data_IF_972664622544
#
_entry.id   IF_972664622544
#
_cell.length_a   1.000
_cell.length_b   1.000
_cell.length_c   1.000
_cell.angle_alpha   90.00
_cell.angle_beta   90.00
_cell.angle_gamma   90.00
#
_symmetry.space_group_name_H-M   'P 1'
#
loop_
_entity.id
_entity.type
_entity.pdbx_description
1 polymer ?
#
# COMPACT_ATOMS: atom_id res chain seq x y z
N UNK A 1 16.38 19.74 -10.88
CA UNK A 1 15.42 18.13 -10.22
C UNK A 1 16.11 17.32 -11.63
N UNK A 2 16.74 16.38 -11.45
CA UNK A 2 16.96 15.08 -11.90
C UNK A 2 15.81 14.29 -12.52
N UNK A 3 16.18 13.39 -13.22
CA UNK A 3 15.12 12.67 -13.90
C UNK A 3 15.20 10.98 -13.40
N UNK A 4 16.03 10.51 -12.68
CA UNK A 4 16.89 9.77 -12.44
C UNK A 4 16.98 9.38 -10.85
N UNK A 5 17.11 8.31 -10.02
CA UNK A 5 17.11 8.04 -8.78
C UNK A 5 18.47 7.34 -8.69
N UNK A 6 19.40 7.65 -7.90
CA UNK A 6 20.81 6.99 -7.34
C UNK A 6 20.29 6.57 -5.87
N UNK A 7 21.65 5.63 -5.65
CA UNK A 7 21.72 5.54 -4.36
C UNK A 7 21.44 6.40 -2.78
N UNK A 8 21.73 7.84 -2.86
CA UNK A 8 21.49 8.58 -2.40
C UNK A 8 19.74 8.89 -1.96
N UNK A 9 19.09 8.84 -2.78
CA UNK A 9 17.33 8.81 -2.70
C UNK A 9 17.39 6.87 -2.24
N UNK A 10 17.53 6.09 -2.47
CA UNK A 10 17.63 5.42 -1.48
C UNK A 10 17.93 5.09 -0.22
N UNK A 11 19.00 5.89 -0.47
CA UNK A 11 19.69 6.40 1.50
C UNK A 11 18.28 7.24 1.93
N UNK A 12 18.15 8.54 1.94
CA UNK A 12 17.23 9.36 2.05
C UNK A 12 15.58 8.50 2.33
N UNK A 13 15.22 7.25 1.74
CA UNK A 13 14.19 6.54 2.28
C UNK A 13 14.19 5.48 3.29
N UNK A 14 15.58 5.54 3.67
CA UNK A 14 15.97 4.32 4.91
C UNK A 14 14.87 5.13 6.10
N UNK A 15 14.90 6.04 6.77
CA UNK A 15 14.83 6.66 7.71
C UNK A 15 13.38 6.71 7.78
N UNK A 16 12.51 7.00 6.46
CA UNK A 16 10.95 6.19 6.34
C UNK A 16 10.28 5.19 5.95
N UNK A 17 11.54 4.22 6.13
CA UNK A 17 11.62 2.70 5.03
C UNK A 17 9.74 2.14 4.96
N UNK A 18 9.47 2.25 6.10
CA UNK A 18 8.07 1.72 6.16
C UNK A 18 6.78 3.01 5.81
N UNK A 19 7.00 4.05 5.52
CA UNK A 19 5.69 4.95 5.75
C UNK A 19 6.17 5.15 3.68
N UNK A 20 7.30 4.83 3.39
CA UNK A 20 7.51 5.09 1.81
C UNK A 20 7.74 3.82 1.38
N UNK A 21 7.58 2.62 1.98
CA UNK A 21 7.80 1.24 1.17
C UNK A 21 7.64 0.99 -0.11
N UNK A 22 6.30 1.52 -0.80
CA UNK A 22 5.95 1.27 -2.19
C UNK A 22 6.85 2.51 -2.91
N UNK A 23 6.90 3.33 -2.39
CA UNK A 23 7.76 4.52 -3.31
C UNK A 23 8.96 3.72 -3.62
N UNK A 24 10.11 3.19 -2.70
CA UNK A 24 11.07 2.65 -2.82
C UNK A 24 11.02 1.20 -3.88
N UNK A 25 10.04 0.76 -3.79
CA UNK A 25 9.75 -0.51 -4.55
C UNK A 25 9.73 -0.16 -5.91
N UNK A 26 8.56 0.98 -6.61
CA UNK A 26 8.60 1.36 -7.74
C UNK A 26 9.55 1.95 -8.12
N UNK A 27 10.40 2.73 -7.36
CA UNK A 27 11.88 3.36 -8.19
C UNK A 27 12.67 2.31 -8.97
N UNK A 28 12.79 1.28 -8.20
CA UNK A 28 13.21 -0.14 -8.73
C UNK A 28 12.80 0.04 -10.40
N UNK A 29 11.57 0.18 -10.39
CA UNK A 29 11.17 -0.43 -12.12
C UNK A 29 10.53 0.98 -12.71
N UNK A 30 10.30 0.76 -14.09
CA UNK A 30 9.97 1.48 -14.98
C UNK A 30 8.63 2.55 -14.07
N UNK A 31 8.92 3.64 -14.50
CA UNK A 31 7.81 4.73 -13.53
C UNK A 31 7.90 6.22 -15.33
N UNK A 32 7.07 6.30 -15.28
CA UNK A 32 6.34 7.72 -16.42
C UNK A 32 7.05 9.18 -15.85
N UNK A 33 7.08 9.10 -14.55
CA UNK A 33 7.60 10.49 -14.08
C UNK A 33 8.40 10.32 -13.12
N UNK A 34 10.05 10.95 -12.84
CA UNK A 34 10.71 11.17 -11.52
C UNK A 34 11.38 12.23 -11.61
N UNK A 35 11.50 12.88 -10.56
CA UNK A 35 11.96 14.27 -10.08
C UNK A 35 12.80 13.91 -8.73
N UNK A 36 14.05 14.47 -8.24
CA UNK A 36 14.73 14.64 -7.48
C UNK A 36 15.69 15.21 -7.37
N UNK A 37 15.88 16.10 -6.41
CA UNK A 37 17.23 16.89 -5.92
C UNK A 37 18.19 15.88 -5.00
N UNK A 38 18.32 14.65 -5.27
CA UNK A 38 18.84 13.69 -4.33
C UNK A 38 18.94 14.53 -3.17
N UNK A 39 18.29 15.20 -2.23
CA UNK A 39 18.50 16.02 -0.69
C UNK A 39 17.24 16.19 0.08
N UNK A 40 16.08 16.50 -0.76
CA UNK A 40 15.17 17.16 -0.15
C UNK A 40 13.13 16.60 -0.50
N UNK A 41 13.73 16.01 -1.79
CA UNK A 41 12.64 16.24 -2.28
C UNK A 41 12.80 14.59 -3.33
N UNK A 42 11.68 14.06 -3.63
CA UNK A 42 12.05 12.50 -4.59
C UNK A 42 10.09 12.63 -4.80
N UNK A 43 9.76 12.89 -5.98
CA UNK A 43 8.60 12.50 -6.78
C UNK A 43 8.48 11.63 -7.46
N UNK A 44 7.89 10.76 -7.46
CA UNK A 44 8.13 9.50 -8.50
C UNK A 44 6.06 8.98 -9.00
N UNK A 45 5.96 9.02 -10.22
CA UNK A 45 4.76 8.69 -10.77
C UNK A 45 5.03 7.47 -12.23
N UNK A 46 4.26 6.33 -11.43
CA UNK A 46 4.55 4.77 -12.56
C UNK A 46 3.41 5.49 -13.41
N UNK A 47 2.29 4.99 -13.43
CA UNK A 47 1.39 5.34 -14.78
C UNK A 47 0.09 5.63 -13.58
N UNK A 48 -0.90 5.98 -14.79
CA UNK A 48 -2.33 6.34 -14.01
C UNK A 48 -2.97 4.64 -13.81
N UNK A 49 -4.33 4.42 -12.86
CA UNK A 49 -5.03 5.44 -12.08
C UNK A 49 -3.62 5.81 -10.70
N UNK A 50 -2.63 4.92 -10.65
CA UNK A 50 -1.94 4.70 -9.56
C UNK A 50 -1.64 6.74 -8.74
N UNK A 51 -1.68 6.92 -7.51
CA UNK A 51 -1.23 7.90 -7.29
C UNK A 51 0.30 8.13 -7.27
N UNK A 52 0.64 9.72 -7.28
CA UNK A 52 1.90 10.15 -7.23
C UNK A 52 2.40 9.81 -6.33
N UNK A 53 3.74 9.53 -5.93
CA UNK A 53 4.28 9.22 -4.08
C UNK A 53 5.70 10.63 -4.52
N UNK A 54 5.11 11.45 -3.32
CA UNK A 54 6.04 12.46 -2.95
C UNK A 54 6.35 12.24 -1.58
N UNK A 55 8.03 12.17 -1.91
CA UNK A 55 8.81 11.70 -0.45
C UNK A 55 9.34 13.91 0.22
N UNK A 56 9.30 14.20 1.44
CA UNK A 56 10.00 15.10 1.54
C UNK A 56 10.64 14.46 3.49
N UNK A 57 11.71 15.23 3.37
CA UNK A 57 11.63 14.55 5.24
C UNK A 57 10.98 15.51 6.24
N UNK A 58 11.07 15.71 7.29
CA UNK A 58 9.91 16.20 7.87
C UNK A 58 10.77 17.65 8.55
N UNK A 59 9.70 18.65 9.37
CA UNK A 59 10.17 19.50 9.63
C UNK A 59 10.14 20.75 8.36
N UNK A 60 9.63 20.59 7.35
CA UNK A 60 10.08 21.08 6.00
C UNK A 60 9.66 23.04 6.35
N UNK A 61 10.30 23.98 5.91
CA UNK A 61 10.13 25.49 5.55
C UNK A 61 9.03 25.24 4.56
N UNK A 62 8.07 26.86 4.99
CA UNK A 62 7.11 26.76 4.13
C UNK A 62 7.62 27.26 2.54
N UNK A 63 9.21 27.77 2.04
CA UNK A 63 9.64 27.58 0.94
C UNK A 63 9.38 26.58 -0.12
N UNK A 64 9.86 25.45 1.25
CA UNK A 64 10.50 24.14 0.66
C UNK A 64 8.96 23.69 -0.09
N UNK A 65 8.09 23.62 0.98
CA UNK A 65 6.76 22.89 1.34
C UNK A 65 6.00 23.98 -0.23
N UNK A 66 6.18 25.29 -0.18
CA UNK A 66 5.68 25.59 -1.73
C UNK A 66 6.41 25.47 -2.71
N UNK A 67 7.61 25.12 -3.03
CA UNK A 67 8.91 24.31 -4.11
C UNK A 67 7.99 23.37 -4.44
N UNK A 68 8.06 22.12 -3.24
CA UNK A 68 7.63 20.95 -4.17
C UNK A 68 5.96 20.82 -4.01
N UNK A 69 4.71 21.93 -3.63
CA UNK A 69 3.84 22.39 -4.50
C UNK A 69 3.91 22.29 -5.97
N UNK A 70 4.80 23.20 -6.57
CA UNK A 70 5.09 24.30 -7.74
C UNK A 70 5.28 22.78 -8.45
N UNK A 71 6.34 22.12 -8.38
CA UNK A 71 7.10 20.91 -9.02
C UNK A 71 5.91 19.71 -9.30
N UNK A 72 5.00 19.75 -8.25
CA UNK A 72 3.93 18.93 -8.18
C UNK A 72 3.16 19.16 -9.46
N UNK A 73 2.44 20.59 -9.55
CA UNK A 73 1.40 21.11 -10.42
C UNK A 73 2.06 21.21 -12.09
N UNK A 74 3.52 21.50 -11.88
CA UNK A 74 4.01 21.32 -13.29
C UNK A 74 4.52 20.15 -13.93
N UNK A 75 4.35 19.00 -12.97
CA UNK A 75 4.37 17.75 -13.75
C UNK A 75 3.35 16.84 -13.85
N UNK A 76 2.79 17.03 -12.57
CA UNK A 76 1.52 15.80 -12.32
C UNK A 76 0.32 16.85 -11.72
N UNK A 77 -0.07 17.44 -12.31
CA UNK A 77 -1.40 18.43 -11.77
C UNK A 77 -2.52 18.16 -11.25
N UNK A 78 -2.84 18.71 -10.57
CA UNK A 78 -4.40 18.19 -9.28
C UNK A 78 -5.40 17.79 -10.34
N UNK A 79 -5.70 19.38 -10.90
CA UNK A 79 -6.60 19.35 -12.08
C UNK A 79 -6.42 18.57 -13.26
N UNK A 80 -5.32 18.19 -13.03
CA UNK A 80 -5.50 16.60 -14.72
C UNK A 80 -5.91 15.07 -13.90
N UNK A 81 -6.01 14.82 -12.59
CA UNK A 81 -6.82 14.25 -11.76
C UNK A 81 -5.72 12.84 -11.11
N UNK A 82 -4.21 14.08 -11.14
CA UNK A 82 -3.24 13.52 -10.37
C UNK A 82 -4.05 13.32 -8.79
N UNK A 83 -3.32 12.30 -8.11
CA UNK A 83 -3.55 12.35 -6.47
C UNK A 83 -2.26 11.65 -5.83
N UNK A 84 -2.10 12.04 -4.78
CA UNK A 84 -0.66 12.23 -4.28
C UNK A 84 -0.22 11.41 -2.83
N UNK A 85 0.12 10.46 -2.48
CA UNK A 85 0.72 9.95 -1.60
C UNK A 85 1.97 10.79 -0.97
N UNK A 86 1.54 11.46 0.76
CA UNK A 86 2.85 12.24 1.17
C UNK A 86 2.38 12.16 2.53
N UNK A 87 3.49 12.94 3.47
CA UNK A 87 3.28 13.20 4.57
C UNK A 87 2.21 14.69 5.00
N UNK A 88 1.31 13.61 6.35
CA UNK A 88 0.57 15.12 6.78
C UNK A 88 0.83 16.64 6.34
N UNK A 89 2.21 16.71 6.84
CA UNK A 89 2.55 18.35 6.95
C UNK A 89 2.51 18.84 5.29
N UNK A 90 2.99 18.33 4.46
CA UNK A 90 2.98 18.50 3.22
C UNK A 90 1.53 17.90 2.52
N UNK A 91 0.32 17.32 3.01
CA UNK A 91 -0.77 17.37 2.42
C UNK A 91 -1.28 18.32 2.72
N UNK A 92 -1.67 18.97 4.50
CA UNK A 92 -2.34 19.89 4.87
C UNK A 92 -1.55 21.23 4.16
N UNK A 93 -0.43 21.52 3.68
CA UNK A 93 0.26 22.51 2.92
C UNK A 93 -0.85 22.68 1.38
N UNK A 94 -0.92 21.47 0.95
CA UNK A 94 -0.99 20.81 -0.29
C UNK A 94 -2.50 21.44 -0.98
N UNK A 95 -3.58 21.19 0.79
CA UNK A 95 -4.54 21.26 0.22
C UNK A 95 -5.27 22.56 0.69
N UNK A 96 -3.93 23.62 1.17
CA UNK A 96 -4.74 25.15 0.99
C UNK A 96 -4.26 25.67 0.03
N UNK A 97 -2.81 24.67 -0.83
CA UNK A 97 -2.64 26.15 -2.20
C UNK A 97 -3.51 25.40 -3.23
N UNK A 98 -4.03 24.35 -2.93
CA UNK A 98 -5.01 23.98 -4.02
C UNK A 98 -6.31 24.50 -4.28
N UNK A 99 -6.80 24.40 -2.54
CA UNK A 99 -8.34 25.65 -2.66
C UNK A 99 -7.69 26.72 -2.81
N UNK A 100 -6.83 27.64 -2.91
CA UNK A 100 -6.52 28.81 -3.68
C UNK A 100 -6.47 29.07 -4.83
N UNK A 101 -6.05 27.12 -5.49
CA UNK A 101 -5.77 27.30 -7.38
C UNK A 101 -6.93 26.93 -7.68
N UNK A 102 -8.16 27.02 -6.84
CA UNK A 102 -9.45 26.74 -6.89
C UNK A 102 -10.11 25.57 -7.87
N UNK A 103 -8.93 24.49 -7.44
CA UNK A 103 -8.90 22.59 -7.45
C UNK A 103 -9.03 22.35 -6.28
N UNK A 104 -10.33 22.74 -5.34
CA UNK A 104 -10.49 21.79 -4.26
C UNK A 104 -10.29 20.42 -3.51
N UNK A 105 -9.29 20.32 -2.77
CA UNK A 105 -8.85 18.51 -1.85
C UNK A 105 -9.17 18.49 -0.88
N UNK A 106 -9.17 17.00 -0.96
CA UNK A 106 -9.49 16.97 0.64
C UNK A 106 -8.24 15.59 0.66
N UNK A 107 -8.41 15.01 1.76
CA UNK A 107 -7.72 13.47 2.21
C UNK A 107 -9.04 12.74 1.69
N UNK A 108 -8.45 12.25 0.96
CA UNK A 108 -9.01 11.40 0.28
C UNK A 108 -8.84 9.49 1.27
N UNK A 109 -7.74 9.22 1.42
CA UNK A 109 -7.39 7.76 2.35
C UNK A 109 -6.55 8.28 3.58
N UNK A 110 -7.05 8.21 4.77
CA UNK A 110 -5.61 7.91 5.69
C UNK A 110 -4.41 6.69 5.70
N UNK A 111 -3.54 6.79 5.40
CA UNK A 111 -2.96 5.24 5.46
C UNK A 111 -1.72 5.44 6.60
N UNK A 112 -1.95 4.03 7.30
CA UNK A 112 -0.78 4.06 8.51
C UNK A 112 -0.22 2.33 7.98
N UNK A 113 1.30 2.79 8.32
CA UNK A 113 2.39 1.85 7.37
C UNK A 113 2.79 1.21 9.08
N UNK A 114 2.70 -0.58 8.97
CA UNK A 114 2.67 -1.06 10.66
C UNK A 114 3.85 -1.78 9.92
N UNK A 115 4.83 -2.89 10.76
CA UNK A 115 5.75 -3.88 11.63
C UNK A 115 5.07 -4.81 12.04
N UNK A 116 5.83 -5.91 11.91
CA UNK A 116 5.22 -7.38 12.84
C UNK A 116 6.63 -7.73 13.52
N UNK A 117 7.30 -7.24 14.46
CA UNK A 117 8.64 -7.45 14.90
C UNK A 117 8.36 -8.53 15.93
N UNK A 118 6.90 -9.27 16.06
CA UNK A 118 6.93 -10.53 17.07
C UNK A 118 5.64 -10.91 16.51
N UNK A 119 5.37 -11.69 15.39
CA UNK A 119 4.15 -12.51 15.64
C UNK A 119 3.51 -12.96 16.25
N UNK A 120 2.34 -12.77 16.70
CA UNK A 120 1.71 -13.43 18.02
C UNK A 120 0.28 -14.03 17.43
N UNK A 121 0.24 -15.44 17.76
CA UNK A 121 -1.02 -16.65 17.13
C UNK A 121 -2.11 -16.15 18.21
N UNK A 122 -2.91 -16.26 17.22
CA UNK A 122 -4.72 -16.22 17.12
C UNK A 122 -4.90 -16.87 18.43
N UNK A 123 -5.42 -16.68 19.54
CA UNK A 123 -6.22 -17.34 20.64
C UNK A 123 -7.53 -18.07 20.27
N UNK A 124 -7.84 -17.72 19.25
CA UNK A 124 -9.11 -18.10 18.46
C UNK A 124 -8.96 -19.25 17.38
N UNK A 125 -9.31 -19.92 17.49
CA UNK A 125 -9.61 -21.22 16.11
C UNK A 125 -10.10 -20.62 15.26
N UNK A 126 -9.98 -20.79 13.94
CA UNK A 126 -10.28 -20.64 12.90
C UNK A 126 -10.13 -21.68 11.87
N UNK A 127 -12.12 -22.33 11.32
CA UNK A 127 -11.76 -23.62 10.81
C UNK A 127 -11.05 -23.01 9.30
N UNK A 128 -10.79 -24.28 8.40
CA UNK A 128 -9.90 -24.23 7.48
C UNK A 128 -8.55 -24.02 7.46
N UNK A 129 -7.62 -23.46 6.22
CA UNK A 129 -6.63 -23.66 6.04
C UNK A 129 -6.36 -22.49 5.06
N UNK A 130 -4.76 -22.17 5.00
CA UNK A 130 -4.17 -21.59 4.14
C UNK A 130 -3.79 -22.41 2.90
N UNK A 131 -3.99 -21.61 1.96
CA UNK A 131 -3.74 -22.60 0.60
C UNK A 131 -3.34 -21.43 -0.17
N UNK A 132 -1.85 -21.83 -0.72
CA UNK A 132 -0.99 -21.37 -1.66
C UNK A 132 -1.61 -21.31 -2.68
N UNK A 133 -1.84 -20.17 -3.81
CA UNK A 133 -2.61 -20.26 -4.98
C UNK A 133 -1.74 -21.10 -5.87
N UNK A 134 -1.90 -21.44 -7.41
CA UNK A 134 -1.65 -21.80 -8.35
C UNK A 134 -2.02 -21.17 -9.77
N UNK A 135 -0.93 -21.42 -10.63
CA UNK A 135 -1.96 -21.18 -11.85
C UNK A 135 -3.18 -21.65 -12.24
N UNK A 136 -3.88 -22.82 -11.56
CA UNK A 136 -5.06 -23.36 -11.76
C UNK A 136 -6.10 -22.49 -11.14
N UNK A 137 -5.46 -21.45 -9.79
CA UNK A 137 -6.26 -20.68 -9.32
C UNK A 137 -6.21 -19.10 -10.05
N UNK A 138 -6.23 -18.95 -10.67
CA UNK A 138 -5.91 -17.54 -11.56
C UNK A 138 -7.13 -16.49 -11.67
N UNK A 139 -8.00 -17.05 -11.82
CA UNK A 139 -9.31 -16.79 -12.44
C UNK A 139 -10.34 -16.40 -11.25
N UNK A 140 -10.30 -17.52 -10.01
CA UNK A 140 -10.38 -17.43 -8.64
C UNK A 140 -9.57 -15.99 -7.84
N UNK A 141 -8.60 -15.91 -8.50
CA UNK A 141 -8.09 -15.11 -7.62
C UNK A 141 -7.74 -13.60 -8.29
N UNK A 142 -8.28 -13.37 -9.69
CA UNK A 142 -8.29 -11.97 -10.41
C UNK A 142 -9.94 -11.87 -9.75
N UNK A 143 -10.75 -12.55 -9.37
CA UNK A 143 -12.04 -12.04 -8.72
C UNK A 143 -12.05 -11.85 -7.41
N UNK A 144 -11.22 -12.27 -6.84
CA UNK A 144 -10.63 -11.90 -5.22
C UNK A 144 -10.37 -10.68 -5.17
N UNK A 145 -9.12 -10.27 -6.32
CA UNK A 145 -8.86 -8.98 -6.22
C UNK A 145 -9.69 -7.93 -6.87
N UNK A 146 -10.65 -8.59 -7.70
CA UNK A 146 -11.81 -7.53 -8.10
C UNK A 146 -13.02 -7.00 -7.21
N UNK A 147 -13.09 -8.10 -6.39
CA UNK A 147 -14.30 -7.77 -4.93
C UNK A 147 -13.43 -6.88 -4.00
N UNK A 148 -11.98 -7.47 -3.71
CA UNK A 148 -11.30 -6.53 -2.98
C UNK A 148 -11.41 -5.01 -3.15
N UNK A 149 -10.76 -4.66 -4.26
CA UNK A 149 -11.10 -3.47 -5.21
C UNK A 149 -12.15 -2.63 -4.74
N UNK A 150 -13.65 -3.54 -5.32
CA UNK A 150 -14.74 -2.77 -4.99
C UNK A 150 -15.57 -2.42 -3.25
N UNK A 151 -14.41 -3.62 -2.54
CA UNK A 151 -14.69 -3.30 -1.05
C UNK A 151 -14.42 -2.25 -0.48
N UNK A 152 -12.90 -1.68 -1.18
CA UNK A 152 -12.42 -0.77 -0.63
C UNK A 152 -12.52 0.67 -1.04
N UNK A 153 -13.27 0.80 -2.02
CA UNK A 153 -13.86 2.00 -3.17
C UNK A 153 -12.21 2.19 -3.75
N UNK A 154 -11.35 1.47 -3.90
CA UNK A 154 -10.01 1.58 -4.55
C UNK A 154 -10.53 1.69 -6.11
N UNK A 155 -9.77 2.72 -7.20
CA UNK A 155 -10.13 2.57 -8.25
C UNK A 155 -10.55 1.38 -9.07
N UNK A 156 -11.45 1.46 -9.75
CA UNK A 156 -12.16 0.27 -10.65
C UNK A 156 -11.01 -0.25 -11.17
N UNK A 157 -10.56 -1.64 -11.62
CA UNK A 157 -10.12 -2.34 -12.26
C UNK A 157 -10.60 -3.65 -12.96
N UNK A 158 -10.84 -3.32 -14.69
CA UNK A 158 -11.50 -4.30 -15.02
C UNK A 158 -10.45 -5.38 -14.18
N UNK A 159 -11.39 -6.58 -14.92
CA UNK A 159 -11.29 -8.20 -14.36
C UNK A 159 -9.89 -8.88 -15.38
N UNK A 160 -9.57 -8.34 -16.05
CA UNK A 160 -8.64 -8.82 -17.01
C UNK A 160 -7.29 -7.95 -15.93
N UNK A 161 -7.28 -6.63 -15.67
CA UNK A 161 -6.05 -6.21 -14.92
C UNK A 161 -5.88 -6.77 -13.56
N UNK A 162 -6.99 -7.29 -13.30
CA UNK A 162 -7.14 -8.18 -11.98
C UNK A 162 -6.38 -9.62 -12.18
N UNK A 163 -6.72 -10.28 -13.41
CA UNK A 163 -6.02 -11.45 -13.72
C UNK A 163 -4.62 -11.20 -13.72
N UNK A 164 -3.60 -10.25 -14.64
CA UNK A 164 -2.79 -9.66 -14.95
C UNK A 164 -2.00 -9.78 -13.32
N UNK A 165 -2.77 -9.12 -12.75
CA UNK A 165 -1.73 -9.14 -11.23
C UNK A 165 -2.28 -10.22 -10.36
N UNK A 166 -2.83 -11.19 -10.33
CA UNK A 166 -3.62 -12.83 -9.69
C UNK A 166 -1.94 -13.08 -10.16
N UNK A 167 -1.79 -12.97 -11.74
CA UNK A 167 -0.83 -14.17 -12.62
C UNK A 167 0.38 -13.57 -11.48
N UNK A 168 0.95 -12.22 -11.67
CA UNK A 168 2.31 -11.83 -11.12
C UNK A 168 2.45 -12.26 -9.84
N UNK A 169 1.53 -12.00 -8.91
CA UNK A 169 1.65 -12.57 -7.50
C UNK A 169 2.04 -14.33 -7.35
N UNK A 170 0.90 -15.19 -7.85
CA UNK A 170 1.03 -16.34 -8.20
C UNK A 170 2.36 -16.82 -8.75
N UNK A 171 2.86 -15.98 -9.35
CA UNK A 171 4.80 -16.58 -9.98
C UNK A 171 5.18 -16.58 -9.38
N UNK A 172 5.35 -15.35 -8.23
CA UNK A 172 6.63 -15.12 -7.12
C UNK A 172 5.75 -15.89 -5.91
N UNK A 173 4.73 -17.37 -5.90
CA UNK A 173 4.40 -17.67 -4.66
C UNK A 173 3.74 -16.27 -3.66
N UNK A 174 3.23 -15.50 -4.17
CA UNK A 174 2.98 -14.19 -2.99
C UNK A 174 1.09 -14.32 -3.39
N UNK A 175 0.10 -14.98 -3.45
CA UNK A 175 -1.28 -15.12 -3.17
C UNK A 175 -1.57 -16.56 -2.44
N UNK A 176 -2.64 -16.18 -1.56
CA UNK A 176 -2.74 -16.71 -0.42
C UNK A 176 -4.66 -16.67 -0.55
N UNK A 177 -5.40 -17.58 -0.60
CA UNK A 177 -6.65 -18.30 -0.11
C UNK A 177 -7.15 -18.78 1.57
N UNK A 178 -7.74 -18.25 1.90
CA UNK A 178 -8.19 -19.34 3.00
C UNK A 178 -9.55 -20.04 2.37
N UNK A 179 -9.18 -21.44 2.96
CA UNK A 179 -10.02 -22.16 2.44
C UNK A 179 -11.28 -22.82 3.48
N UNK A 180 -12.43 -22.72 3.74
CA UNK A 180 -13.27 -22.62 4.94
C UNK A 180 -12.94 -24.87 5.13
N UNK A 181 -14.20 -25.18 6.22
CA UNK A 181 -13.88 -26.88 6.42
C UNK A 181 -14.63 -27.46 4.58
N UNK A 182 -15.35 -26.75 4.13
CA UNK A 182 -16.24 -27.12 2.97
C UNK A 182 -15.45 -26.60 1.73
N UNK A 183 -14.27 -26.49 1.64
CA UNK A 183 -13.12 -26.44 0.66
C UNK A 183 -13.40 -24.69 -0.43
N UNK A 184 -14.25 -24.07 0.18
CA UNK A 184 -14.65 -22.68 0.02
C UNK A 184 -13.70 -21.37 -0.43
N UNK A 185 -12.95 -21.05 -1.15
CA UNK A 185 -12.06 -19.47 -0.71
C UNK A 185 -13.13 -18.80 0.12
N UNK A 186 -13.02 -18.76 1.04
CA UNK A 186 -13.64 -17.51 2.12
C UNK A 186 -12.97 -16.01 2.11
N UNK A 187 -11.45 -16.06 1.78
CA UNK A 187 -10.64 -14.90 2.04
C UNK A 187 -9.54 -14.52 1.19
N UNK A 188 -8.73 -13.89 0.83
CA UNK A 188 -7.67 -13.94 0.40
C UNK A 188 -6.70 -12.53 1.06
N UNK A 189 -5.03 -12.98 0.99
CA UNK A 189 -4.19 -11.99 0.66
C UNK A 189 -2.98 -12.11 -0.26
N UNK A 190 -2.05 -11.40 -0.34
CA UNK A 190 -1.31 -11.31 -1.01
C UNK A 190 0.28 -10.72 0.04
N UNK A 191 1.76 -11.39 -0.57
CA UNK A 191 2.78 -10.26 -0.42
C UNK A 191 3.19 -10.22 -1.34
N UNK A 192 4.51 -9.51 -0.99
CA UNK A 192 5.41 -9.07 -2.10
C UNK A 192 6.62 -8.24 -1.26
N UNK A 193 8.27 -9.22 -1.38
CA UNK A 193 9.54 -8.88 -0.76
C UNK A 193 9.65 -7.45 -1.57
N UNK A 194 10.69 -6.43 -0.68
CA UNK A 194 11.04 -5.40 -1.30
C UNK A 194 11.97 -4.81 -0.10
N UNK A 195 13.71 -4.49 -0.34
CA UNK A 195 14.43 -4.10 0.51
C UNK A 195 14.37 -4.79 1.89
N UNK A 196 14.59 -5.93 1.68
CA UNK A 196 14.70 -6.92 3.33
C UNK A 196 13.27 -6.53 4.22
N UNK A 197 11.96 -6.67 3.43
CA UNK A 197 10.97 -6.48 4.18
C UNK A 197 9.49 -7.08 3.07
N UNK A 198 8.61 -7.95 3.68
CA UNK A 198 7.39 -8.14 3.25
C UNK A 198 6.32 -7.99 3.30
N UNK A 199 5.69 -7.34 2.28
CA UNK A 199 4.45 -6.50 2.61
C UNK A 199 3.55 -7.28 2.51
N UNK A 200 2.89 -7.31 3.75
CA UNK A 200 1.14 -7.88 3.32
C UNK A 200 0.09 -7.16 2.45
N UNK A 201 -0.65 -7.37 1.87
CA UNK A 201 -1.64 -6.64 0.96
C UNK A 201 -2.84 -7.49 0.79
N UNK A 202 -3.86 -6.81 -0.29
CA UNK A 202 -5.15 -7.13 -0.37
C UNK A 202 -5.68 -8.39 0.26
N UNK A 203 -5.68 -7.54 1.83
CA UNK A 203 -6.29 -9.19 2.65
C UNK A 203 -7.56 -8.18 2.59
N UNK A 204 -8.17 -9.94 1.98
CA UNK A 204 -10.25 -9.22 1.77
C UNK A 204 -10.89 -10.76 2.71
N UNK A 205 -11.83 -10.47 3.07
CA UNK A 205 -12.66 -11.58 3.56
C UNK A 205 -14.29 -11.43 3.23
N UNK A 206 -14.75 -12.09 2.26
CA UNK A 206 -15.71 -12.26 1.68
C UNK A 206 -17.07 -12.02 2.64
N UNK A 207 -18.37 -10.75 2.01
CA UNK A 207 -18.49 -10.01 3.32
C UNK A 207 -19.86 -11.39 4.21
N UNK A 208 -20.21 -12.32 3.35
CA UNK A 208 -21.12 -13.57 4.09
C UNK A 208 -19.90 -14.20 5.14
N UNK A 209 -18.44 -14.09 5.11
CA UNK A 209 -17.75 -15.19 5.85
C UNK A 209 -16.97 -14.13 7.05
N UNK A 210 -17.46 -12.73 7.13
CA UNK A 210 -16.77 -12.27 7.58
C UNK A 210 -17.14 -12.69 9.57
N UNK A 211 -16.00 -12.06 10.30
CA UNK A 211 -16.13 -12.21 12.14
C UNK A 211 -16.04 -13.67 12.33
N UNK A 212 -15.38 -14.16 11.55
CA UNK A 212 -15.18 -16.02 11.87
C UNK A 212 -13.36 -16.05 11.76
N UNK A 213 -12.26 -15.14 12.27
CA UNK A 213 -11.13 -14.97 12.72
C UNK A 213 -10.15 -15.47 11.20
N UNK A 214 -10.84 -15.61 9.56
CA UNK A 214 -10.46 -16.17 8.92
C UNK A 214 -9.10 -15.37 8.29
N UNK A 215 -9.41 -13.94 8.35
CA UNK A 215 -8.48 -12.86 8.21
C UNK A 215 -7.43 -12.78 8.92
N UNK A 216 -7.27 -12.77 10.50
CA UNK A 216 -6.59 -13.03 11.60
C UNK A 216 -5.70 -14.16 11.51
N UNK A 217 -6.19 -15.59 10.89
CA UNK A 217 -5.42 -16.98 11.20
C UNK A 217 -4.77 -16.29 9.55
N UNK A 218 -4.82 -15.93 8.48
CA UNK A 218 -4.03 -15.76 7.18
C UNK A 218 -3.04 -15.48 7.20
N UNK A 219 -3.38 -13.50 7.43
CA UNK A 219 -2.37 -12.87 7.95
C UNK A 219 -1.23 -12.99 8.84
N UNK A 220 -1.52 -14.00 9.99
CA UNK A 220 -0.89 -14.57 11.15
C UNK A 220 -0.06 -15.38 10.45
N UNK A 221 -0.35 -16.68 9.46
CA UNK A 221 0.34 -17.24 8.79
C UNK A 221 1.45 -16.80 7.70
N UNK A 222 0.96 -15.99 6.92
CA UNK A 222 1.67 -15.12 5.57
C UNK A 222 2.95 -14.47 6.36
N UNK A 223 2.70 -13.47 7.76
CA UNK A 223 3.45 -12.87 8.72
C UNK A 223 4.36 -13.91 9.17
N UNK A 224 4.12 -15.22 9.65
CA UNK A 224 5.07 -16.14 10.34
C UNK A 224 5.82 -16.29 8.77
N UNK A 225 5.21 -16.81 7.94
CA UNK A 225 6.31 -17.14 6.51
C UNK A 225 6.80 -15.86 6.45
N UNK A 226 6.76 -14.74 6.09
CA UNK A 226 7.63 -13.52 5.54
C UNK A 226 8.62 -13.49 6.59
N UNK A 227 8.63 -13.83 7.95
CA UNK A 227 9.52 -13.86 9.83
C UNK A 227 10.43 -14.80 9.05
N UNK A 228 10.09 -15.82 8.62
CA UNK A 228 10.82 -17.12 9.08
C UNK A 228 11.92 -17.26 7.18
N UNK A 229 11.38 -16.09 6.10
CA UNK A 229 12.18 -15.83 5.29
C UNK A 229 13.58 -14.56 5.87
N UNK A 230 13.38 -14.39 7.02
CA UNK A 230 14.21 -13.46 7.69
C UNK A 230 13.93 -11.70 6.95
N UNK A 231 12.98 -11.80 6.74
CA UNK A 231 12.35 -10.26 6.40
C UNK A 231 11.25 -9.79 7.13
N UNK A 232 11.69 -8.23 7.34
CA UNK A 232 10.46 -7.55 8.42
C UNK A 232 9.12 -7.64 7.57
N UNK A 233 8.46 -8.55 8.44
CA UNK A 233 6.74 -8.55 7.78
C UNK A 233 6.15 -7.00 8.05
N UNK A 234 5.35 -6.32 6.62
CA UNK A 234 4.89 -5.46 7.22
C UNK A 234 3.47 -5.10 6.57
N UNK A 235 2.80 -4.09 6.69
CA UNK A 235 1.55 -3.97 5.88
C UNK A 235 1.27 -2.16 5.66
N UNK A 236 0.18 -1.61 5.08
CA UNK A 236 -0.14 -0.75 4.61
C UNK A 236 -2.06 -0.90 5.19
N UNK A 237 -2.57 -0.04 5.87
CA UNK A 237 -3.90 0.08 6.54
C UNK A 237 -4.47 1.60 6.11
N UNK A 238 -6.25 1.80 5.92
CA UNK A 238 -6.69 2.02 5.79
C UNK A 238 -6.75 3.10 7.26
N UNK A 239 -6.48 3.90 8.09
CA UNK A 239 -6.19 4.31 9.30
C UNK A 239 -7.91 4.70 9.61
N UNK A 240 -8.84 4.76 9.11
CA UNK A 240 -10.73 4.53 9.27
C UNK A 240 -11.03 3.62 9.60
N UNK A 241 -10.43 2.45 8.71
CA UNK A 241 -11.00 1.36 8.96
C UNK A 241 -10.75 0.21 10.17
N UNK A 242 -11.14 0.67 11.28
CA UNK A 242 -11.08 0.34 12.67
C UNK A 242 -10.83 -1.31 12.77
N UNK A 243 -11.63 -2.09 12.12
CA UNK A 243 -11.60 -3.11 12.28
C UNK A 243 -10.42 -4.14 11.60
N UNK A 244 -9.82 -3.73 10.59
CA UNK A 244 -8.42 -4.11 9.78
C UNK A 244 -7.58 -3.73 10.54
N UNK A 245 -7.01 -2.82 11.39
CA UNK A 245 -6.41 -1.97 12.53
C UNK A 245 -6.18 -2.99 13.82
N UNK A 246 -7.40 -3.20 14.75
CA UNK A 246 -7.33 -4.44 15.38
C UNK A 246 -7.17 -5.50 15.51
N UNK A 247 -7.15 -5.82 13.42
CA UNK A 247 -6.75 -7.43 13.52
C UNK A 247 -5.41 -7.24 13.31
N UNK A 248 -4.61 -6.65 12.57
CA UNK A 248 -3.11 -6.35 12.68
C UNK A 248 -2.55 -6.46 13.95
N UNK A 249 -3.21 -5.42 14.60
CA UNK A 249 -2.47 -5.47 16.49
C UNK A 249 -2.69 -6.66 17.23
N UNK A 250 -3.66 -7.59 16.72
CA UNK A 250 -3.64 -8.56 17.73
C UNK A 250 -2.84 -9.70 17.25
N UNK A 251 -2.49 -9.59 15.76
CA UNK A 251 -1.13 -10.67 15.18
C UNK A 251 0.36 -10.02 15.67
N UNK A 252 0.26 -8.63 16.36
CA UNK A 252 1.41 -7.84 16.92
C UNK A 252 2.11 -6.97 15.73
N UNK A 253 0.86 -6.24 14.99
CA UNK A 253 1.91 -5.36 14.10
C UNK A 253 1.56 -3.96 15.71
N UNK A 254 2.81 -3.28 14.53
CA UNK A 254 3.13 -2.13 15.25
C UNK A 254 2.94 -0.98 14.30
N UNK A 255 2.50 0.15 14.83
CA UNK A 255 2.43 1.72 14.08
C UNK A 255 3.84 1.95 13.49
N UNK A 256 4.34 2.30 12.38
CA UNK A 256 5.85 2.97 11.98
C UNK A 256 5.71 3.85 11.78
N UNK A 257 4.42 4.28 10.95
CA UNK A 257 4.24 5.30 9.97
C UNK A 257 3.28 6.03 9.33
N UNK A 258 3.37 7.35 8.80
CA UNK A 258 2.00 7.49 8.54
C UNK A 258 2.03 8.18 7.53
N UNK A 259 0.66 8.29 6.71
CA UNK A 259 0.77 8.91 5.45
C UNK A 259 -0.71 9.44 4.88
N UNK A 260 -0.82 10.02 4.05
CA UNK A 260 -1.91 10.25 2.85
C UNK A 260 -1.85 10.30 1.65
N UNK A 261 -3.36 9.76 0.98
CA UNK A 261 -3.46 10.04 -0.04
C UNK A 261 -5.02 11.48 -0.13
N UNK A 262 -4.16 12.12 -0.86
CA UNK A 262 -4.84 13.65 -1.29
C UNK A 262 -5.39 13.20 -2.75
N UNK A 263 -6.39 13.92 -2.90
CA UNK A 263 -6.92 14.03 -4.06
C UNK A 263 -8.14 15.22 -4.75
N UNK A 264 -8.37 16.12 -5.49
CA UNK A 264 -9.65 16.77 -5.84
C UNK A 264 -10.60 16.34 -5.34
N UNK A 265 -11.67 17.51 -5.13
CA UNK A 265 -12.88 17.22 -5.10
C UNK A 265 -14.11 16.62 -5.75
#
# INVERSE_FOLDING_TARGET
MDHFVDERDLQLLQNDRYTFYVLSRVLGGPCAVIRTDHESLILCHTEHPYPVWLWTPDGLTEAEKERAWQLAQETCPMARGYRYNLKYELAEHFIARAQESGVPARIATNMFAYDCPAPIAPETAAEGSLHLCTEADIDEAAQMIYEFHEAVAADQQDIDRCRIHARRHIEHQGFFFWKNADGETVACCSWHPNAGMGSVGSVYTRPQHRRRHYAQHMVYQVTQMIADKGLTPMLYTDADYAASNACYEKIGYVLQGKLCTISAK
#
